data_IF_367209853445
#
_entry.id   IF_367209853445
#
_cell.length_a   1.000
_cell.length_b   1.000
_cell.length_c   1.000
_cell.angle_alpha   90.00
_cell.angle_beta   90.00
_cell.angle_gamma   90.00
#
_symmetry.space_group_name_H-M   'P 1'
#
loop_
_entity.id
_entity.type
_entity.pdbx_description
1 polymer ?
#
# COMPACT_ATOMS: atom_id res chain seq x y z
N UNK A 1 -7.82 -5.87 -16.54
CA UNK A 1 -6.29 -5.10 -17.11
C UNK A 1 -6.50 -3.71 -16.48
N UNK A 2 -7.85 -2.71 -16.57
CA UNK A 2 -7.83 -1.74 -16.09
C UNK A 2 -8.24 -1.62 -14.87
N UNK A 3 -9.36 -2.34 -14.35
CA UNK A 3 -9.61 -2.81 -12.71
C UNK A 3 -8.23 -2.98 -11.77
N UNK A 4 -7.12 -3.93 -12.55
CA UNK A 4 -6.49 -4.28 -11.61
C UNK A 4 -5.58 -3.37 -11.76
N UNK A 5 -4.82 -2.29 -12.45
CA UNK A 5 -3.71 -1.53 -12.83
C UNK A 5 -4.33 0.07 -11.84
N UNK A 6 -5.62 -0.20 -11.29
CA UNK A 6 -6.48 1.13 -10.68
C UNK A 6 -6.24 0.72 -9.18
N UNK A 7 -5.57 -1.02 -8.94
CA UNK A 7 -5.58 -1.43 -7.16
C UNK A 7 -4.05 -1.30 -7.10
N UNK A 8 -3.48 -1.26 -7.69
CA UNK A 8 -2.12 -0.97 -7.67
C UNK A 8 -1.36 0.36 -7.72
N UNK A 9 -1.88 1.08 -8.86
CA UNK A 9 -0.94 2.61 -8.91
C UNK A 9 -1.58 3.50 -7.32
N UNK A 10 -2.22 3.43 -6.47
CA UNK A 10 -2.47 3.80 -5.49
C UNK A 10 -2.79 2.56 -4.14
N UNK A 11 -2.45 1.69 -4.64
CA UNK A 11 -2.54 0.97 -3.09
C UNK A 11 -4.15 1.23 -2.57
N UNK A 12 -5.03 1.26 -3.18
CA UNK A 12 -6.31 0.86 -2.12
C UNK A 12 -7.11 -0.68 -2.41
N UNK A 13 -6.84 -1.13 -1.65
CA UNK A 13 -8.07 -2.47 -1.79
C UNK A 13 -9.40 -2.24 -2.00
N UNK A 14 -10.00 -2.16 -3.12
CA UNK A 14 -11.59 -1.67 -3.54
C UNK A 14 -12.37 -2.64 -2.61
N UNK A 15 -11.74 -4.05 -2.04
CA UNK A 15 -12.71 -4.92 -1.73
C UNK A 15 -13.18 -4.42 0.14
N UNK A 16 -11.87 -4.05 0.94
CA UNK A 16 -11.65 -3.38 2.05
C UNK A 16 -12.72 -2.30 2.21
N UNK A 17 -12.87 -2.33 1.32
CA UNK A 17 -13.33 0.18 0.83
C UNK A 17 -14.90 -0.09 0.64
N UNK A 18 -15.29 -1.31 -0.12
CA UNK A 18 -16.95 -1.14 -0.22
C UNK A 18 -17.65 -1.54 1.14
N UNK A 19 -18.68 -0.45 1.66
CA UNK A 19 -19.01 -0.89 2.78
C UNK A 19 -20.55 -1.45 2.09
N UNK A 20 -21.26 -3.19 2.84
CA UNK A 20 -22.14 -3.66 2.15
C UNK A 20 -23.28 -3.21 3.25
N UNK A 21 -24.74 -3.02 2.38
CA UNK A 21 -25.91 -2.76 3.31
C UNK A 21 -26.25 -3.71 4.74
N UNK A 22 -26.24 -3.06 5.86
CA UNK A 22 -26.99 -4.03 6.47
C UNK A 22 -28.01 -4.74 6.67
N UNK A 23 -27.67 -6.45 7.19
CA UNK A 23 -28.63 -6.94 7.10
C UNK A 23 -29.60 -6.59 8.33
N UNK A 24 -30.58 -6.39 8.65
CA UNK A 24 -31.30 -6.20 9.85
C UNK A 24 -32.17 -7.34 10.06
N UNK A 25 -31.79 -8.39 11.38
CA UNK A 25 -32.55 -9.59 11.60
C UNK A 25 -33.56 -9.35 11.82
N UNK A 26 -34.56 -10.55 11.82
CA UNK A 26 -35.92 -10.11 11.54
C UNK A 26 -36.44 -10.06 12.84
N UNK A 27 -35.93 -9.94 13.76
CA UNK A 27 -36.70 -9.42 15.55
C UNK A 27 -36.22 -8.33 15.82
N UNK A 28 -35.27 -7.57 15.31
CA UNK A 28 -34.85 -5.88 14.85
C UNK A 28 -35.46 -4.89 14.04
N UNK A 29 -36.69 -5.96 13.05
CA UNK A 29 -36.63 -5.24 12.10
C UNK A 29 -37.85 -4.00 12.08
N UNK A 30 -38.72 -4.14 13.20
CA UNK A 30 -40.02 -3.28 13.86
C UNK A 30 -40.48 -2.59 14.89
N UNK A 31 -39.99 -1.70 14.87
CA UNK A 31 -40.06 -0.89 16.27
C UNK A 31 -41.53 -0.50 16.33
N UNK A 32 -41.83 -1.04 17.63
CA UNK A 32 -43.60 -0.86 18.28
C UNK A 32 -43.55 1.03 18.73
N UNK A 33 -44.53 1.50 17.46
CA UNK A 33 -44.98 2.99 17.21
C UNK A 33 -45.09 3.72 19.08
N UNK A 34 -45.65 2.81 20.06
CA UNK A 34 -46.17 3.11 21.03
C UNK A 34 -45.25 4.08 21.94
N UNK A 35 -43.62 3.20 21.26
CA UNK A 35 -42.46 3.34 22.32
C UNK A 35 -41.85 4.72 21.83
N UNK A 36 -42.26 5.41 20.61
CA UNK A 36 -41.39 6.63 19.88
C UNK A 36 -41.91 7.17 19.90
N UNK A 37 -41.71 8.48 20.49
CA UNK A 37 -42.15 9.93 20.73
C UNK A 37 -41.58 10.81 20.04
N UNK A 38 -40.74 10.73 19.21
CA UNK A 38 -40.32 11.44 18.13
C UNK A 38 -39.67 10.82 16.80
N UNK A 39 -39.96 11.49 15.55
CA UNK A 39 -39.11 10.93 14.28
C UNK A 39 -37.69 10.34 14.41
N UNK A 40 -37.13 9.44 14.03
CA UNK A 40 -36.10 8.78 15.11
C UNK A 40 -35.40 9.22 13.52
N UNK A 41 -35.23 10.49 12.74
CA UNK A 41 -34.42 10.83 11.91
C UNK A 41 -34.36 12.91 12.00
N UNK A 42 -35.48 13.23 12.04
CA UNK A 42 -35.19 14.66 12.59
C UNK A 42 -35.76 15.16 13.85
N UNK A 43 -36.07 13.64 14.92
CA UNK A 43 -36.36 14.28 16.09
C UNK A 43 -37.24 15.09 16.41
N UNK A 44 -38.05 15.08 15.50
CA UNK A 44 -39.81 16.37 15.29
C UNK A 44 -40.56 15.02 16.68
N UNK A 45 -41.14 15.59 17.24
CA UNK A 45 -42.37 15.27 18.48
C UNK A 45 -43.27 14.59 17.81
N UNK A 46 -43.81 13.70 17.61
CA UNK A 46 -45.09 12.94 17.29
C UNK A 46 -46.21 13.71 17.66
N UNK A 47 -47.74 13.70 17.22
CA UNK A 47 -48.72 14.57 18.38
C UNK A 47 -49.81 14.07 17.21
N UNK A 48 -50.80 14.84 17.54
CA UNK A 48 -52.09 14.99 16.46
C UNK A 48 -52.10 15.46 15.06
N UNK A 49 -51.16 16.35 14.95
CA UNK A 49 -50.99 16.69 13.64
C UNK A 49 -49.94 16.07 12.54
N UNK A 50 -48.60 15.62 13.79
CA UNK A 50 -47.57 14.81 12.95
C UNK A 50 -47.94 13.23 13.49
N UNK A 51 -47.91 12.58 12.23
CA UNK A 51 -48.01 11.01 12.49
C UNK A 51 -47.13 10.79 12.42
N UNK A 52 -47.25 9.31 13.00
CA UNK A 52 -46.42 7.99 12.92
C UNK A 52 -46.41 7.41 11.67
N UNK A 53 -45.46 7.33 10.99
CA UNK A 53 -44.86 6.60 9.82
C UNK A 53 -43.83 5.22 9.91
N UNK A 54 -43.78 4.05 9.36
CA UNK A 54 -42.86 3.15 9.14
C UNK A 54 -42.29 2.87 7.74
N UNK A 55 -41.09 3.29 7.61
CA UNK A 55 -40.56 2.47 6.62
C UNK A 55 -40.63 1.24 6.45
N UNK A 56 -40.85 0.56 5.36
CA UNK A 56 -41.42 -0.87 4.61
C UNK A 56 -39.74 -1.68 5.33
N UNK A 57 -38.67 -0.98 4.47
CA UNK A 57 -37.38 -1.33 4.51
C UNK A 57 -36.59 -1.67 5.96
N UNK A 58 -36.39 -0.91 6.63
CA UNK A 58 -35.96 -0.44 7.99
C UNK A 58 -36.77 -0.62 8.95
N UNK A 59 -37.76 -0.72 9.25
CA UNK A 59 -39.32 -0.23 10.02
C UNK A 59 -38.82 0.28 11.51
N UNK A 60 -38.38 1.29 10.77
CA UNK A 60 -38.22 2.54 12.38
C UNK A 60 -39.10 3.63 11.50
N UNK A 61 -39.02 4.34 12.63
CA UNK A 61 -40.94 5.57 12.71
C UNK A 61 -40.24 6.78 12.22
N UNK A 62 -40.92 7.27 11.72
CA UNK A 62 -40.65 8.65 10.63
C UNK A 62 -41.73 9.61 11.00
N UNK A 63 -41.91 11.12 10.82
CA UNK A 63 -42.81 11.69 10.22
C UNK A 63 -42.85 11.84 8.49
N UNK A 64 -43.94 12.44 8.11
CA UNK A 64 -44.25 12.18 6.93
C UNK A 64 -43.16 12.69 5.95
N UNK A 65 -42.45 13.89 6.47
CA UNK A 65 -41.34 14.76 5.55
C UNK A 65 -40.04 13.58 5.73
N UNK A 66 -39.98 12.81 6.39
CA UNK A 66 -38.92 11.68 6.81
C UNK A 66 -38.81 10.25 5.93
N UNK A 67 -40.28 10.20 5.90
CA UNK A 67 -40.98 8.94 5.02
C UNK A 67 -42.34 9.44 4.23
N UNK A 68 -42.05 10.27 3.19
CA UNK A 68 -43.41 10.69 2.60
C UNK A 68 -44.18 9.22 2.15
N UNK A 69 -45.52 9.85 2.21
CA UNK A 69 -46.27 8.27 1.57
C UNK A 69 -45.80 8.25 0.31
N UNK A 70 -45.61 6.69 -0.20
CA UNK A 70 -44.97 6.17 -0.72
C UNK A 70 -45.34 4.85 -0.98
N UNK A 71 -45.62 4.07 -2.16
CA UNK A 71 -46.43 2.34 -2.27
C UNK A 71 -44.75 1.62 -3.20
N UNK A 72 -44.14 0.87 -2.45
CA UNK A 72 -44.23 0.85 -1.06
C UNK A 72 -43.19 2.02 -0.30
N UNK A 73 -43.68 2.16 0.88
CA UNK A 73 -43.29 2.84 1.50
C UNK A 73 -41.60 3.10 2.51
N UNK A 74 -40.97 3.90 1.83
CA UNK A 74 -39.28 3.85 2.28
C UNK A 74 -39.18 5.13 2.94
N UNK A 75 -38.15 5.62 4.24
CA UNK A 75 -37.37 6.67 4.70
C UNK A 75 -36.82 7.11 3.13
N UNK A 76 -36.86 8.60 3.50
CA UNK A 76 -35.53 8.85 2.71
C UNK A 76 -34.11 8.41 2.60
N UNK A 77 -33.73 7.83 3.64
CA UNK A 77 -32.21 6.82 3.78
C UNK A 77 -32.63 5.89 2.83
N UNK A 78 -33.55 5.26 2.90
CA UNK A 78 -33.62 4.06 2.50
C UNK A 78 -34.00 4.09 0.65
N UNK A 79 -34.64 5.45 0.78
CA UNK A 79 -35.13 5.32 -0.70
C UNK A 79 -34.08 5.65 -1.17
N UNK A 80 -32.92 6.56 -0.84
CA UNK A 80 -31.31 6.93 -1.50
C UNK A 80 -30.45 5.70 -1.54
N UNK A 81 -30.34 4.85 -0.02
CA UNK A 81 -29.76 3.66 -0.52
C UNK A 81 -30.05 3.02 -1.59
N UNK A 82 -31.34 2.36 -1.42
CA UNK A 82 -31.98 1.98 -2.74
C UNK A 82 -31.39 2.73 -4.17
N UNK A 83 -31.24 3.90 -4.06
CA UNK A 83 -31.39 4.62 -5.77
C UNK A 83 -29.71 4.24 -6.25
N UNK A 84 -29.11 4.40 -4.91
CA UNK A 84 -27.58 4.17 -5.26
C UNK A 84 -27.29 2.73 -4.89
N UNK A 85 -27.32 2.16 -4.60
CA UNK A 85 -26.91 0.57 -4.98
C UNK A 85 -27.67 -0.13 -5.97
N UNK A 86 -28.75 0.06 -6.71
CA UNK A 86 -29.75 -0.54 -7.82
C UNK A 86 -29.17 0.63 -8.85
N UNK A 87 -28.49 1.46 -9.01
CA UNK A 87 -28.02 2.42 -10.36
C UNK A 87 -26.24 2.09 -10.42
N UNK A 88 -25.93 1.92 -9.36
CA UNK A 88 -24.21 2.12 -9.56
C UNK A 88 -23.41 1.09 -8.30
N UNK A 89 -22.72 0.01 -9.73
CA UNK A 89 -21.69 -0.71 -9.17
C UNK A 89 -20.28 0.09 -8.78
N UNK A 90 -20.23 0.92 -9.92
CA UNK A 90 -18.97 1.67 -9.60
C UNK A 90 -18.50 2.94 -8.99
N UNK A 91 -17.56 2.74 -8.36
CA UNK A 91 -16.78 3.82 -7.16
C UNK A 91 -17.09 5.34 -7.54
N UNK A 92 -17.00 5.13 -9.06
CA UNK A 92 -16.46 6.86 -9.91
C UNK A 92 -17.84 6.59 -10.05
N UNK A 93 -19.14 6.51 -9.96
CA UNK A 93 -20.22 6.87 -10.23
C UNK A 93 -21.47 7.35 -8.95
N UNK A 94 -20.50 6.39 -7.98
CA UNK A 94 -21.14 6.72 -6.58
C UNK A 94 -21.45 8.27 -6.54
N UNK A 95 -22.57 8.75 -5.99
CA UNK A 95 -22.44 10.12 -5.84
C UNK A 95 -23.89 10.48 -4.93
N UNK A 96 -24.12 10.65 -3.88
CA UNK A 96 -24.43 11.30 -2.44
C UNK A 96 -24.88 12.35 -2.07
N UNK A 97 -24.36 13.47 -3.37
CA UNK A 97 -24.12 15.24 -2.74
C UNK A 97 -25.68 15.50 -2.34
N UNK A 98 -26.29 14.95 -3.00
CA UNK A 98 -28.01 15.40 -2.80
C UNK A 98 -28.71 14.98 -1.37
N UNK A 99 -27.79 13.46 -0.58
CA UNK A 99 -27.88 13.26 0.69
C UNK A 99 -27.05 14.58 1.41
N UNK A 100 -26.02 14.39 1.02
CA UNK A 100 -24.99 15.24 1.94
C UNK A 100 -25.59 16.96 2.10
N UNK A 101 -26.19 17.06 1.25
CA UNK A 101 -26.71 18.66 1.25
C UNK A 101 -27.84 18.69 2.13
N UNK A 102 -28.68 17.71 2.41
CA UNK A 102 -30.57 17.71 3.11
C UNK A 102 -29.92 18.03 4.07
N UNK A 103 -30.96 18.93 4.69
CA UNK A 103 -30.79 19.57 6.24
C UNK A 103 -30.77 18.61 7.35
N UNK A 104 -31.28 17.61 7.06
CA UNK A 104 -31.74 16.27 7.85
C UNK A 104 -30.90 15.38 8.20
N UNK A 105 -29.64 15.46 7.59
CA UNK A 105 -28.34 14.81 7.24
C UNK A 105 -27.31 15.46 7.44
N UNK A 106 -27.78 16.88 7.81
CA UNK A 106 -26.28 18.15 8.44
C UNK A 106 -25.68 17.40 9.91
N UNK A 107 -26.61 17.17 10.75
CA UNK A 107 -26.22 17.10 12.38
C UNK A 107 -26.41 15.26 12.34
N UNK A 108 -25.66 14.59 11.29
CA UNK A 108 -25.46 12.68 11.58
C UNK A 108 -25.30 12.28 12.37
N UNK A 109 -24.67 12.94 13.59
CA UNK A 109 -23.81 12.20 15.10
C UNK A 109 -25.11 11.95 15.79
N UNK A 110 -26.42 13.20 15.49
CA UNK A 110 -27.23 13.28 16.44
C UNK A 110 -28.65 12.80 16.09
N UNK A 111 -28.18 11.51 15.26
CA UNK A 111 -29.27 10.51 14.65
C UNK A 111 -29.09 9.31 16.16
N UNK A 112 -30.61 9.38 16.55
CA UNK A 112 -30.30 8.64 17.39
C UNK A 112 -30.28 7.24 17.29
N UNK A 113 -31.17 6.49 16.32
CA UNK A 113 -30.95 5.19 15.75
C UNK A 113 -29.33 5.16 15.29
N UNK A 114 -29.13 3.75 15.81
CA UNK A 114 -27.55 3.31 15.74
C UNK A 114 -27.63 2.59 13.87
N UNK A 115 -28.52 2.02 14.04
CA UNK A 115 -28.80 1.45 12.34
C UNK A 115 -28.86 2.70 11.62
N UNK A 116 -29.48 4.00 11.52
CA UNK A 116 -29.75 5.02 10.12
C UNK A 116 -28.39 5.46 10.46
N UNK A 117 -27.56 5.60 11.13
CA UNK A 117 -26.21 6.34 11.55
C UNK A 117 -24.90 5.19 11.05
N UNK A 118 -25.20 4.21 10.99
CA UNK A 118 -24.36 3.33 10.33
C UNK A 118 -24.73 2.79 8.64
N UNK A 119 -26.05 3.39 8.25
CA UNK A 119 -26.64 3.27 7.24
C UNK A 119 -25.79 4.60 6.14
N UNK A 120 -26.32 5.41 7.06
CA UNK A 120 -25.56 7.07 6.58
C UNK A 120 -23.66 6.93 6.19
N UNK A 121 -22.99 5.93 6.95
CA UNK A 121 -21.84 6.56 7.63
C UNK A 121 -21.22 5.73 6.05
N UNK A 122 -21.78 4.20 5.95
CA UNK A 122 -21.85 3.86 4.65
C UNK A 122 -21.93 4.01 3.34
N UNK A 123 -22.84 5.15 3.24
CA UNK A 123 -22.97 5.93 1.92
C UNK A 123 -21.61 6.85 1.94
N UNK A 124 -21.60 7.79 3.17
CA UNK A 124 -20.45 8.03 3.02
C UNK A 124 -18.77 7.67 2.50
N UNK A 125 -19.12 6.56 3.07
CA UNK A 125 -17.63 5.76 2.99
C UNK A 125 -17.48 5.39 1.63
N UNK A 126 -18.75 5.02 1.16
CA UNK A 126 -18.67 4.51 -0.60
C UNK A 126 -18.52 5.45 -1.27
N UNK A 127 -19.07 7.46 -1.21
CA UNK A 127 -18.69 7.85 -1.82
C UNK A 127 -17.25 8.39 -2.09
N UNK A 128 -16.55 8.18 -0.85
CA UNK A 128 -14.95 8.63 -0.42
C UNK A 128 -14.39 7.74 -1.23
N UNK A 129 -14.96 6.70 -1.91
CA UNK A 129 -13.78 5.87 -2.72
C UNK A 129 -12.95 6.45 -3.56
N UNK A 130 -13.41 7.34 -4.58
CA UNK A 130 -13.05 8.20 -5.68
C UNK A 130 -12.19 9.57 -5.45
N UNK A 131 -11.52 10.29 -6.13
CA UNK A 131 -11.16 11.70 -5.47
C UNK A 131 -12.26 12.43 -5.99
N UNK A 132 -13.15 12.86 -7.05
CA UNK A 132 -14.00 13.61 -7.22
C UNK A 132 -14.91 13.81 -5.78
N UNK A 133 -15.21 12.40 -5.21
CA UNK A 133 -15.96 12.73 -4.17
C UNK A 133 -15.65 13.33 -2.85
N UNK A 134 -13.89 12.98 -3.05
CA UNK A 134 -13.02 13.37 -1.53
C UNK A 134 -12.82 14.99 -2.08
N UNK A 135 -12.97 15.26 -2.96
CA UNK A 135 -12.65 16.76 -3.44
C UNK A 135 -14.01 17.60 -2.63
N UNK A 136 -15.04 16.92 -3.60
CA UNK A 136 -16.36 17.66 -3.16
C UNK A 136 -16.97 17.43 -1.33
N UNK A 137 -16.34 16.06 -1.24
CA UNK A 137 -16.85 16.47 0.74
C UNK A 137 -15.61 17.07 1.46
N UNK A 138 -14.40 17.29 1.34
CA UNK A 138 -13.35 18.62 1.46
C UNK A 138 -13.72 19.98 1.34
N UNK A 139 -14.18 20.17 0.17
CA UNK A 139 -14.75 21.83 0.09
C UNK A 139 -16.44 21.98 0.68
N UNK A 140 -17.28 20.96 0.28
CA UNK A 140 -18.51 21.38 0.78
C UNK A 140 -18.84 21.23 2.62
N UNK A 141 -18.19 20.02 3.23
CA UNK A 141 -18.33 19.48 4.25
C UNK A 141 -17.13 19.84 5.22
N UNK A 142 -16.52 20.34 4.70
CA UNK A 142 -14.99 20.54 5.64
C UNK A 142 -14.47 19.48 6.46
N UNK A 143 -15.17 18.38 7.64
CA UNK A 143 -15.22 17.89 7.55
C UNK A 143 -16.68 17.43 8.77
N UNK A 144 -17.53 16.34 8.79
CA UNK A 144 -17.57 16.06 9.44
C UNK A 144 -16.96 16.00 10.88
N UNK A 145 -16.89 17.12 11.52
CA UNK A 145 -14.96 17.40 12.16
C UNK A 145 -14.38 15.93 12.39
N UNK A 146 -13.49 16.23 11.93
CA UNK A 146 -12.79 14.52 12.19
C UNK A 146 -12.91 14.27 13.09
N UNK A 147 -12.13 15.03 14.28
CA UNK A 147 -12.70 15.00 16.00
C UNK A 147 -13.71 14.33 15.84
N UNK A 148 -15.06 14.91 15.73
CA UNK A 148 -16.28 14.06 16.05
C UNK A 148 -16.03 12.49 15.43
N UNK A 149 -15.26 12.29 14.33
CA UNK A 149 -15.96 10.71 13.55
C UNK A 149 -14.57 10.04 15.05
N UNK A 150 -13.52 10.81 15.27
CA UNK A 150 -13.02 9.98 16.47
C UNK A 150 -13.33 9.95 17.35
N UNK A 151 -14.48 10.56 17.76
CA UNK A 151 -15.17 11.19 18.85
C UNK A 151 -15.97 9.65 18.59
N UNK A 152 -16.57 9.42 17.82
CA UNK A 152 -17.70 8.17 17.55
C UNK A 152 -16.82 6.89 17.28
N UNK A 153 -15.87 7.24 16.84
CA UNK A 153 -14.65 5.67 16.85
C UNK A 153 -14.71 5.51 18.17
N UNK A 154 -14.00 6.45 18.89
CA UNK A 154 -13.96 5.60 20.28
C UNK A 154 -15.10 5.51 21.14
N UNK A 155 -16.11 6.32 21.21
CA UNK A 155 -17.56 5.36 21.27
C UNK A 155 -17.76 4.12 20.69
N UNK A 156 -17.69 3.83 19.93
CA UNK A 156 -18.02 2.91 18.97
C UNK A 156 -17.31 1.17 19.54
N UNK A 157 -16.08 2.15 19.88
CA UNK A 157 -14.55 0.64 20.59
C UNK A 157 -15.42 0.27 22.12
N UNK A 158 -15.86 1.57 22.64
CA UNK A 158 -15.97 1.12 23.99
C UNK A 158 -17.84 0.69 24.67
N UNK A 159 -18.53 0.50 23.10
CA UNK A 159 -19.72 -0.16 23.14
C UNK A 159 -19.93 -1.03 22.53
N UNK A 160 -18.59 -1.43 21.93
CA UNK A 160 -18.26 -2.70 20.66
C UNK A 160 -19.41 -2.43 19.49
N UNK A 161 -19.58 -1.54 18.57
CA UNK A 161 -20.51 -1.13 17.86
C UNK A 161 -19.82 -1.52 16.60
N UNK A 162 -20.63 -2.48 15.91
CA UNK A 162 -19.74 -2.68 14.31
C UNK A 162 -19.68 -1.31 13.52
N UNK A 163 -20.64 0.05 14.03
CA UNK A 163 -19.90 1.23 13.32
C UNK A 163 -18.27 1.54 13.76
N UNK A 164 -17.71 0.82 14.62
CA UNK A 164 -16.22 1.21 14.64
C UNK A 164 -15.56 0.62 12.95
N UNK A 165 -15.73 -0.84 13.03
CA UNK A 165 -15.13 -0.73 11.68
C UNK A 165 -15.81 -0.27 9.95
N UNK A 166 -17.10 0.71 10.40
CA UNK A 166 -17.09 1.78 9.24
C UNK A 166 -16.44 2.77 9.09
N UNK A 167 -16.11 3.30 10.39
CA UNK A 167 -15.91 4.68 10.66
C UNK A 167 -14.24 4.38 10.07
N UNK A 168 -13.29 3.31 10.55
CA UNK A 168 -11.99 2.95 10.10
C UNK A 168 -12.22 2.47 8.50
N UNK A 169 -12.84 2.10 7.81
CA UNK A 169 -13.07 2.41 6.66
C UNK A 169 -13.41 3.81 5.96
N UNK A 170 -14.12 4.59 6.76
CA UNK A 170 -14.25 6.08 6.26
C UNK A 170 -12.65 6.31 6.11
N UNK A 171 -11.96 6.48 7.58
CA UNK A 171 -10.41 6.98 7.05
C UNK A 171 -9.72 6.41 6.10
N UNK A 172 -9.83 5.46 6.01
CA UNK A 172 -9.43 4.48 4.83
C UNK A 172 -9.36 5.46 3.86
N UNK A 173 -10.28 5.75 3.25
CA UNK A 173 -10.61 5.98 2.24
C UNK A 173 -10.18 7.80 2.36
N UNK A 174 -10.18 8.34 3.70
CA UNK A 174 -9.72 9.83 3.93
C UNK A 174 -8.23 9.84 3.99
N UNK A 175 -7.53 8.65 4.14
CA UNK A 175 -6.01 8.96 4.40
C UNK A 175 -5.90 8.31 2.87
N UNK A 176 -6.39 7.86 2.04
CA UNK A 176 -5.88 7.43 0.17
C UNK A 176 -6.04 9.03 -0.60
N UNK A 177 -6.14 10.01 0.02
CA UNK A 177 -6.38 11.23 -0.54
C UNK A 177 -4.71 11.68 -1.43
N UNK A 178 -4.95 11.48 -2.59
CA UNK A 178 -3.68 12.17 -3.00
C UNK A 178 -3.53 13.85 -2.85
N UNK A 179 -4.64 14.47 -2.71
CA UNK A 179 -4.87 15.87 -2.17
C UNK A 179 -4.08 16.53 -0.74
N UNK A 180 -2.94 17.20 -1.26
CA UNK A 180 -2.48 17.49 -0.25
C UNK A 180 -2.66 18.37 0.72
N UNK A 181 -3.54 19.48 0.46
CA UNK A 181 -4.39 20.46 1.57
C UNK A 181 -5.01 19.49 2.25
N UNK A 182 -6.02 17.93 1.81
CA UNK A 182 -6.36 17.23 2.79
C UNK A 182 -5.33 16.20 3.70
N UNK A 183 -4.24 15.91 3.19
CA UNK A 183 -3.51 15.17 4.25
C UNK A 183 -2.91 15.99 5.23
N UNK A 184 -2.75 17.53 4.90
CA UNK A 184 -2.13 18.44 5.90
C UNK A 184 -3.13 18.66 6.89
N UNK A 185 -4.20 18.96 6.61
CA UNK A 185 -6.14 18.80 7.45
C UNK A 185 -5.72 17.75 8.29
N UNK A 186 -5.41 16.32 7.92
CA UNK A 186 -5.84 15.27 9.05
C UNK A 186 -4.43 14.97 9.62
N UNK A 187 -3.50 15.61 9.22
CA UNK A 187 -2.57 16.29 10.25
C UNK A 187 -2.47 17.12 11.49
N UNK A 188 -2.86 17.99 10.56
CA UNK A 188 -3.47 19.08 12.13
C UNK A 188 -4.61 18.61 12.73
N UNK A 189 -5.42 17.41 12.46
CA UNK A 189 -6.14 17.07 13.39
C UNK A 189 -5.79 15.65 14.39
N UNK A 190 -4.44 15.79 14.49
CA UNK A 190 -3.60 14.45 15.42
C UNK A 190 -4.37 13.06 14.76
N UNK A 191 -5.03 12.86 13.63
CA UNK A 191 -5.48 11.99 12.88
C UNK A 191 -4.26 10.36 13.44
N UNK A 192 -2.93 10.71 12.98
CA UNK A 192 -1.49 9.87 13.32
C UNK A 192 -2.07 9.19 14.52
N UNK A 193 -1.60 9.98 15.61
CA UNK A 193 -1.65 9.77 17.15
C UNK A 193 -2.91 8.92 17.43
N UNK A 194 -4.12 9.39 17.44
CA UNK A 194 -5.10 8.79 17.68
C UNK A 194 -5.33 7.20 17.35
N UNK A 195 -5.04 7.41 16.16
CA UNK A 195 -5.11 6.29 15.30
C UNK A 195 -4.16 4.85 15.95
N UNK A 196 -2.77 5.56 15.94
CA UNK A 196 -1.74 4.78 16.71
C UNK A 196 -1.90 4.34 18.54
N UNK A 197 -2.62 5.33 18.90
CA UNK A 197 -2.86 4.85 20.12
C UNK A 197 -3.99 3.89 20.28
N UNK A 198 -5.20 4.06 19.29
CA UNK A 198 -6.37 3.08 18.89
C UNK A 198 -5.83 1.73 18.88
N UNK A 199 -4.70 1.42 18.02
CA UNK A 199 -3.82 0.41 17.87
C UNK A 199 -2.91 -0.78 19.01
N UNK A 200 -3.26 0.13 19.93
CA UNK A 200 -2.29 -0.39 21.04
C UNK A 200 -3.61 -1.14 22.58
N UNK A 201 -4.82 -0.51 21.92
CA UNK A 201 -5.82 -1.40 22.45
C UNK A 201 -6.53 -2.85 22.34
N UNK A 202 -6.66 -3.36 23.00
CA UNK A 202 -7.15 -4.85 22.68
C UNK A 202 -8.28 -4.80 21.80
N UNK A 203 -8.18 -5.04 20.09
CA UNK A 203 -9.07 -5.03 19.23
C UNK A 203 -9.14 -6.25 18.72
N UNK A 204 -9.93 -6.63 17.69
CA UNK A 204 -10.45 -7.49 16.88
C UNK A 204 -9.10 -7.57 16.03
N UNK A 205 -8.58 -8.72 15.57
CA UNK A 205 -8.04 -8.71 14.51
C UNK A 205 -8.13 -7.58 12.69
N UNK A 206 -9.39 -8.07 12.69
CA UNK A 206 -9.83 -7.53 11.39
C UNK A 206 -9.80 -5.72 11.52
N UNK A 207 -9.93 -5.05 12.36
CA UNK A 207 -9.98 -3.82 13.05
C UNK A 207 -8.15 -3.31 13.59
N UNK A 208 -7.42 -4.19 13.80
CA UNK A 208 -6.75 -3.86 13.63
C UNK A 208 -5.73 -3.81 12.57
N UNK A 209 -6.51 -4.64 11.62
CA UNK A 209 -5.89 -4.36 9.76
C UNK A 209 -6.52 -3.88 9.30
N UNK A 210 -7.19 -2.96 9.95
CA UNK A 210 -8.10 -1.54 9.11
C UNK A 210 -7.09 -0.24 9.77
N UNK A 211 -6.86 -0.04 10.90
CA UNK A 211 -6.15 0.90 11.25
C UNK A 211 -4.84 0.59 10.71
N UNK A 212 -3.78 -0.16 10.22
CA UNK A 212 -2.85 -0.07 9.77
C UNK A 212 -2.83 -0.06 8.36
N UNK A 213 -4.42 -0.33 7.72
CA UNK A 213 -4.07 0.21 6.53
C UNK A 213 -4.25 1.91 6.37
N UNK A 214 -5.45 2.39 7.33
CA UNK A 214 -4.76 3.70 7.58
C UNK A 214 -4.01 4.65 7.51
N UNK A 215 -3.10 3.38 8.42
CA UNK A 215 -1.56 4.33 9.10
C UNK A 215 -0.19 4.26 8.34
N UNK A 216 -1.01 2.83 7.33
CA UNK A 216 0.46 2.92 5.89
C UNK A 216 0.15 3.78 4.84
N UNK A 217 -1.33 4.47 5.04
CA UNK A 217 -1.98 5.48 4.16
C UNK A 217 -0.74 6.57 4.54
N UNK A 218 -1.26 6.81 5.78
CA UNK A 218 -1.17 8.59 5.91
C UNK A 218 0.50 8.45 6.04
N UNK A 219 1.49 7.22 6.63
CA UNK A 219 2.86 7.04 6.57
C UNK A 219 3.35 7.65 5.05
N UNK A 220 2.83 7.63 4.03
CA UNK A 220 3.18 8.37 2.89
C UNK A 220 3.91 9.63 2.85
N UNK A 221 3.49 10.51 4.08
CA UNK A 221 4.33 11.21 4.07
C UNK A 221 4.89 11.60 5.09
N UNK A 222 6.00 12.83 5.24
CA UNK A 222 7.21 12.59 6.05
C UNK A 222 6.28 12.80 7.55
N UNK A 223 5.40 14.11 8.07
CA UNK A 223 4.97 14.42 8.90
C UNK A 223 4.32 12.90 10.19
N UNK A 224 3.58 11.67 9.50
CA UNK A 224 2.62 10.99 10.38
C UNK A 224 4.14 10.06 10.63
N UNK A 225 4.96 10.06 9.89
CA UNK A 225 6.28 8.75 10.18
C UNK A 225 6.87 9.77 11.54
N UNK A 226 7.07 10.86 11.69
CA UNK A 226 7.85 12.02 12.61
C UNK A 226 6.89 11.55 13.59
N UNK A 227 5.37 11.61 13.79
CA UNK A 227 4.30 11.69 15.04
C UNK A 227 4.74 9.95 15.36
N UNK A 228 4.77 9.16 14.50
CA UNK A 228 4.81 7.52 14.98
C UNK A 228 6.03 7.37 16.07
N UNK A 229 7.07 7.84 15.59
CA UNK A 229 8.19 7.73 16.60
C UNK A 229 8.34 8.00 18.12
N UNK A 230 6.63 9.00 18.50
CA UNK A 230 6.44 9.58 19.66
C UNK A 230 6.21 7.99 20.85
N UNK A 231 5.87 7.36 19.61
CA UNK A 231 4.68 5.86 20.37
C UNK A 231 5.92 4.65 20.42
N UNK A 232 6.19 4.63 21.58
CA UNK A 232 7.33 3.45 22.04
C UNK A 232 6.65 2.11 22.24
N UNK A 233 5.64 1.88 22.22
CA UNK A 233 4.64 0.92 22.03
C UNK A 233 4.17 0.28 20.63
N UNK A 234 4.47 1.40 19.57
CA UNK A 234 4.11 1.50 18.74
C UNK A 234 4.57 -0.29 17.99
N UNK A 235 6.01 -0.06 17.58
CA UNK A 235 6.52 -1.12 16.83
C UNK A 235 6.47 -2.80 17.64
N UNK A 236 6.13 -2.89 18.93
CA UNK A 236 5.79 -3.94 19.48
C UNK A 236 4.51 -4.71 18.81
N UNK A 237 3.48 -3.45 18.81
CA UNK A 237 2.19 -3.91 18.69
C UNK A 237 2.20 -4.26 17.31
N UNK A 238 2.41 -3.83 16.32
CA UNK A 238 3.02 -3.87 15.29
C UNK A 238 3.49 -5.19 14.68
N UNK A 239 4.44 -5.72 15.24
CA UNK A 239 4.91 -7.14 15.15
C UNK A 239 4.01 -7.97 15.89
N UNK A 240 3.40 -7.92 17.25
CA UNK A 240 2.89 -9.01 17.32
C UNK A 240 1.78 -9.21 15.90
N UNK A 241 0.96 -8.01 15.77
CA UNK A 241 -0.09 -8.02 14.36
C UNK A 241 0.54 -9.48 13.52
N UNK A 242 2.26 -8.74 13.49
CA UNK A 242 2.95 -9.37 12.05
C UNK A 242 2.98 -10.85 12.27
N UNK A 243 3.03 -11.10 13.60
CA UNK A 243 2.86 -12.69 13.67
C UNK A 243 2.02 -13.34 13.36
N UNK A 244 0.52 -12.85 13.29
CA UNK A 244 -0.95 -13.79 13.17
C UNK A 244 -0.63 -14.25 12.15
N UNK A 245 0.13 -13.82 10.79
CA UNK A 245 0.47 -14.60 9.71
C UNK A 245 -0.64 -13.98 8.80
N UNK A 246 -1.58 -13.01 9.10
CA UNK A 246 -2.31 -12.88 8.49
C UNK A 246 -1.88 -12.12 6.84
N UNK A 247 -2.07 -12.46 5.59
CA UNK A 247 -1.60 -11.45 4.49
C UNK A 247 -1.78 -10.54 4.60
N UNK A 248 -3.13 -9.85 4.79
CA UNK A 248 -3.33 -8.56 4.67
C UNK A 248 -2.65 -7.43 5.48
N UNK A 249 -2.53 -7.72 6.91
CA UNK A 249 -1.64 -7.62 8.13
C UNK A 249 -0.07 -7.13 7.83
N UNK A 250 0.57 -8.41 7.15
CA UNK A 250 1.71 -8.41 6.15
C UNK A 250 2.21 -7.90 5.47
N UNK A 251 1.12 -7.55 4.12
CA UNK A 251 1.21 -6.41 3.06
C UNK A 251 1.45 -5.14 4.09
N UNK A 252 0.05 -4.64 4.63
CA UNK A 252 0.13 -3.07 4.90
C UNK A 252 1.93 -2.44 6.08
N UNK A 253 1.72 -3.92 6.39
CA UNK A 253 2.83 -3.76 7.65
C UNK A 253 4.11 -3.22 6.81
N UNK A 254 4.88 -4.09 5.83
CA UNK A 254 5.75 -4.47 5.24
C UNK A 254 5.66 -2.99 4.57
N UNK A 255 4.28 -2.26 3.60
CA UNK A 255 4.22 -1.17 2.53
C UNK A 255 4.47 0.15 4.00
N UNK A 256 3.93 -0.12 5.49
CA UNK A 256 4.23 1.20 6.43
C UNK A 256 5.68 1.22 7.10
N UNK A 257 6.11 0.30 7.15
CA UNK A 257 7.57 0.16 7.63
C UNK A 257 8.63 0.67 6.54
N UNK A 258 8.34 0.38 5.08
CA UNK A 258 9.05 0.86 4.21
C UNK A 258 8.52 2.64 3.91
N UNK A 259 7.64 2.93 4.12
CA UNK A 259 7.14 4.20 4.11
C UNK A 259 7.87 4.99 5.40
N UNK A 260 8.29 4.50 6.79
CA UNK A 260 8.88 4.77 8.14
C UNK A 260 10.12 4.85 7.47
N UNK A 261 10.98 4.04 6.83
CA UNK A 261 12.29 3.92 6.53
C UNK A 261 12.45 4.79 5.38
N UNK A 262 11.37 5.22 4.35
CA UNK A 262 11.91 5.98 3.49
C UNK A 262 12.24 7.94 4.09
N UNK A 263 11.14 7.82 5.37
CA UNK A 263 11.49 9.34 5.37
C UNK A 263 12.23 9.81 6.82
N UNK A 264 12.60 8.71 7.57
CA UNK A 264 12.66 8.37 8.92
C UNK A 264 13.51 7.27 9.29
N UNK A 265 14.52 7.43 8.31
CA UNK A 265 15.84 6.01 8.04
C UNK A 265 16.20 5.70 9.40
N UNK A 266 16.48 6.55 10.59
CA UNK A 266 16.98 6.78 11.54
C UNK A 266 16.22 5.71 12.43
N UNK A 267 15.12 5.31 12.36
CA UNK A 267 14.07 4.53 12.71
C UNK A 267 14.62 2.90 12.57
N UNK A 268 15.47 2.67 12.09
CA UNK A 268 16.29 1.47 11.43
C UNK A 268 16.05 0.41 12.38
N UNK A 269 16.55 1.22 13.71
CA UNK A 269 16.43 -0.17 14.89
C UNK A 269 15.40 -0.69 15.59
N UNK A 270 14.18 0.14 15.34
CA UNK A 270 13.25 -0.22 15.71
C UNK A 270 12.21 -1.02 14.23
N UNK A 271 12.68 -0.38 13.62
CA UNK A 271 11.87 -1.86 12.52
C UNK A 271 12.98 -3.52 12.41
N UNK A 272 14.09 -2.93 12.86
CA UNK A 272 15.04 -4.17 12.35
C UNK A 272 15.54 -4.63 14.13
N UNK A 273 14.98 -4.64 14.71
CA UNK A 273 15.36 -4.78 15.99
C UNK A 273 16.90 -5.74 16.44
N UNK A 274 17.97 -5.34 16.56
CA UNK A 274 19.02 -6.37 16.98
C UNK A 274 18.75 -7.21 18.09
N UNK A 275 17.86 -7.35 18.72
CA UNK A 275 17.78 -8.42 19.95
C UNK A 275 16.22 -8.52 19.97
N UNK A 276 16.00 -9.87 20.45
CA UNK A 276 14.17 -10.47 20.75
C UNK A 276 13.55 -9.41 21.38
N UNK A 277 12.20 -9.19 21.06
CA UNK A 277 11.58 -7.91 21.81
C UNK A 277 10.69 -9.03 22.95
N UNK A 278 10.92 -9.53 23.78
CA UNK A 278 10.50 -9.92 24.93
C UNK A 278 9.31 -11.06 24.38
N UNK A 279 9.79 -12.08 23.20
CA UNK A 279 9.35 -13.08 22.93
C UNK A 279 8.44 -12.49 21.73
N UNK A 280 8.34 -10.92 21.44
CA UNK A 280 7.00 -11.00 20.71
C UNK A 280 7.78 -11.07 19.12
N UNK A 281 9.11 -10.40 19.33
CA UNK A 281 9.73 -10.33 17.81
C UNK A 281 11.03 -11.17 17.64
N UNK A 282 10.95 -12.03 17.29
CA UNK A 282 12.66 -12.65 16.69
C UNK A 282 13.76 -11.63 16.29
N UNK A 283 14.80 -11.77 16.73
CA UNK A 283 16.12 -11.18 15.73
C UNK A 283 15.54 -10.98 14.53
N UNK A 284 15.97 -10.29 13.77
CA UNK A 284 16.21 -10.17 11.94
C UNK A 284 14.61 -10.74 11.57
N UNK A 285 13.74 -10.55 12.41
CA UNK A 285 12.38 -11.15 11.89
C UNK A 285 11.96 -10.48 10.33
N UNK A 286 11.56 -9.27 10.03
CA UNK A 286 11.86 -8.89 9.14
C UNK A 286 12.69 -9.46 8.00
N UNK A 287 13.60 -9.65 8.37
CA UNK A 287 14.55 -10.36 7.00
C UNK A 287 14.31 -11.51 6.81
N UNK A 288 13.68 -12.40 7.40
CA UNK A 288 13.68 -13.46 7.70
C UNK A 288 11.94 -13.76 6.58
N UNK A 289 11.19 -13.06 6.93
CA UNK A 289 9.96 -12.42 6.48
C UNK A 289 10.14 -12.62 4.71
N UNK A 290 11.11 -11.45 4.36
CA UNK A 290 11.08 -10.56 3.20
C UNK A 290 12.50 -11.97 2.55
N UNK A 291 13.07 -12.32 2.84
CA UNK A 291 13.66 -14.12 2.33
C UNK A 291 12.53 -14.82 2.06
N UNK A 292 11.34 -15.22 2.67
CA UNK A 292 10.47 -15.98 2.50
C UNK A 292 9.56 -15.59 1.58
N UNK A 293 9.16 -14.10 1.36
CA UNK A 293 8.12 -13.51 0.53
C UNK A 293 8.64 -13.42 -0.78
N UNK A 294 9.71 -13.27 -0.82
CA UNK A 294 10.50 -12.63 -2.43
C UNK A 294 9.95 -13.76 -3.41
N UNK A 295 9.50 -14.97 -3.20
CA UNK A 295 9.11 -16.46 -3.82
C UNK A 295 7.79 -16.32 -3.62
N UNK A 296 7.05 -15.97 -2.72
CA UNK A 296 5.79 -15.52 -2.76
C UNK A 296 4.56 -15.64 -3.89
N UNK A 297 3.45 -16.45 -4.06
CA UNK A 297 2.84 -16.32 -4.93
C UNK A 297 2.03 -14.82 -4.91
N UNK A 298 1.99 -14.66 -4.21
CA UNK A 298 1.03 -13.26 -3.67
C UNK A 298 2.44 -12.22 -3.92
N UNK A 299 2.16 -11.36 -5.52
CA UNK A 299 2.67 -10.65 -5.87
C UNK A 299 3.13 -9.08 -5.02
N UNK A 300 1.68 -8.87 -4.76
CA UNK A 300 1.64 -7.57 -3.32
C UNK A 300 2.97 -7.55 -2.32
N UNK A 301 2.68 -8.85 -2.22
CA UNK A 301 3.66 -8.97 -1.02
C UNK A 301 5.42 -9.38 -1.20
N UNK A 302 5.41 -10.02 -2.34
CA UNK A 302 6.16 -9.71 -2.75
C UNK A 302 7.36 -8.56 -3.01
N UNK A 303 6.88 -7.39 -4.01
CA UNK A 303 6.45 -6.02 -3.77
C UNK A 303 6.35 -4.97 -2.74
N UNK A 304 6.51 -5.42 -1.98
CA UNK A 304 6.55 -4.77 -0.48
C UNK A 304 7.31 -5.42 0.00
N UNK A 305 7.96 -6.42 0.00
CA UNK A 305 9.12 -7.21 0.79
C UNK A 305 10.31 -6.93 -0.07
N UNK A 306 10.69 -6.90 -1.23
CA UNK A 306 11.59 -6.27 -1.89
C UNK A 306 12.15 -4.68 -1.59
N UNK A 307 10.51 -4.09 -1.56
CA UNK A 307 11.20 -2.47 -1.03
C UNK A 307 11.26 -2.25 -0.17
N UNK A 308 10.61 -2.76 1.04
CA UNK A 308 11.55 -2.87 2.22
C UNK A 308 13.31 -3.40 2.27
N UNK A 309 12.96 -4.46 1.79
CA UNK A 309 14.75 -4.37 1.95
C UNK A 309 15.52 -3.71 1.31
N UNK A 310 15.06 -3.14 0.55
CA UNK A 310 15.83 -1.87 -0.39
C UNK A 310 16.12 -0.68 0.66
N UNK A 311 15.23 0.04 1.51
CA UNK A 311 15.50 0.53 2.34
C UNK A 311 15.99 -0.14 3.57
N UNK A 312 15.94 -1.22 3.92
CA UNK A 312 16.87 -1.61 5.00
C UNK A 312 18.31 -1.82 4.40
N UNK A 313 18.48 -2.12 3.00
CA UNK A 313 20.35 -1.75 2.99
C UNK A 313 20.32 -0.59 2.74
N UNK A 314 19.31 0.39 2.41
CA UNK A 314 20.05 2.05 2.24
C UNK A 314 19.91 2.44 3.65
N UNK A 315 19.12 2.10 4.72
CA UNK A 315 19.68 2.67 6.15
C UNK A 315 20.26 2.05 6.65
N UNK A 316 20.78 0.44 6.81
CA UNK A 316 21.79 -0.21 7.43
C UNK A 316 22.73 -0.92 6.04
N UNK A 317 23.39 -0.64 5.31
CA UNK A 317 24.16 -1.22 4.53
C UNK A 317 24.83 -2.35 4.98
N UNK A 318 25.70 -2.46 6.10
CA UNK A 318 26.00 -3.68 6.46
C UNK A 318 25.20 -4.75 6.58
N UNK A 319 23.88 -4.81 6.85
CA UNK A 319 22.77 -6.23 6.69
C UNK A 319 22.96 -6.65 5.31
N UNK A 320 23.40 -6.11 4.31
CA UNK A 320 23.17 -6.67 3.16
C UNK A 320 24.42 -7.57 2.80
N UNK A 321 25.61 -8.14 3.57
CA UNK A 321 26.82 -8.68 3.07
C UNK A 321 26.36 -9.90 3.92
N UNK A 322 25.25 -10.05 5.20
CA UNK A 322 25.05 -11.29 5.00
C UNK A 322 23.67 -11.74 4.36
N UNK A 323 23.12 -11.11 3.62
CA UNK A 323 21.97 -11.80 2.77
C UNK A 323 22.59 -12.16 1.19
N UNK A 324 23.52 -11.97 0.86
CA UNK A 324 23.89 -12.00 -0.66
C UNK A 324 22.76 -13.31 -1.38
N UNK A 325 22.00 -14.47 -0.69
CA UNK A 325 21.24 -15.39 -1.11
C UNK A 325 20.16 -14.79 -1.36
N UNK A 326 19.45 -13.71 -0.89
CA UNK A 326 18.58 -13.14 -1.26
C UNK A 326 18.49 -11.97 -1.85
N UNK A 327 19.51 -11.53 -2.40
CA UNK A 327 19.77 -10.78 -4.08
C UNK A 327 19.93 -11.95 -5.02
N UNK A 328 20.65 -12.86 -5.24
CA UNK A 328 20.30 -14.27 -5.99
C UNK A 328 19.25 -14.22 -6.43
N UNK A 329 18.24 -14.52 -5.45
CA UNK A 329 16.58 -15.11 -5.28
C UNK A 329 15.98 -14.00 -6.01
N UNK A 330 16.40 -13.12 -6.55
CA UNK A 330 15.48 -10.96 -6.48
C UNK A 330 16.12 -11.71 -8.03
N UNK A 331 17.38 -12.06 -8.56
CA UNK A 331 18.09 -11.96 -9.74
C UNK A 331 17.07 -12.78 -10.80
N UNK A 332 16.95 -14.14 -9.76
CA UNK A 332 16.16 -15.36 -10.10
C UNK A 332 14.21 -14.81 -10.58
N UNK A 333 13.96 -13.92 -10.06
CA UNK A 333 12.38 -13.44 -10.25
C UNK A 333 12.56 -13.20 -11.58
N UNK A 334 13.60 -12.27 -12.91
CA UNK A 334 14.02 -12.06 -13.61
C UNK A 334 13.47 -12.85 -14.69
N UNK A 335 13.02 -13.76 -14.24
CA UNK A 335 12.69 -15.18 -15.32
C UNK A 335 10.96 -15.29 -15.01
N UNK A 336 10.39 -14.78 -14.85
CA UNK A 336 8.82 -14.91 -14.02
C UNK A 336 8.60 -13.56 -14.84
N UNK A 337 8.06 -13.85 -15.93
CA UNK A 337 7.76 -12.84 -17.06
C UNK A 337 6.38 -11.49 -16.15
N UNK A 338 5.01 -12.47 -15.12
CA UNK A 338 4.27 -12.30 -14.29
C UNK A 338 5.22 -11.01 -13.95
N UNK A 339 5.95 -11.27 -12.74
CA UNK A 339 7.15 -10.64 -11.82
C UNK A 339 7.14 -8.68 -12.94
N UNK A 340 7.46 -9.02 -13.85
CA UNK A 340 8.75 -8.26 -14.40
C UNK A 340 7.40 -7.34 -15.11
N UNK A 341 6.55 -7.38 -15.11
CA UNK A 341 5.07 -6.53 -15.41
C UNK A 341 4.78 -6.03 -14.47
N UNK A 342 4.24 -6.88 -13.38
CA UNK A 342 3.28 -5.83 -12.53
C UNK A 342 4.39 -5.06 -11.00
N UNK A 343 6.04 -4.88 -11.00
CA UNK A 343 7.12 -4.63 -10.57
C UNK A 343 7.10 -3.84 -11.41
N UNK A 344 7.90 -2.41 -11.04
CA UNK A 344 8.76 -1.53 -11.89
C UNK A 344 10.31 -2.20 -11.85
N UNK A 345 10.48 -2.83 -12.62
CA UNK A 345 11.67 -3.36 -12.77
C UNK A 345 12.48 -2.70 -11.77
N UNK A 346 13.02 -1.64 -12.03
CA UNK A 346 13.93 -0.69 -11.05
C UNK A 346 13.99 -1.30 -9.08
N UNK A 347 12.52 -1.62 -8.86
CA UNK A 347 12.46 -1.28 -7.77
C UNK A 347 12.73 -3.31 -7.62
N UNK A 348 12.84 -4.13 -8.72
CA UNK A 348 13.30 -5.20 -7.74
C UNK A 348 14.79 -5.71 -7.93
N UNK A 349 15.47 -4.71 -8.84
CA UNK A 349 16.70 -4.36 -8.66
C UNK A 349 17.67 -3.80 -7.92
N UNK A 350 16.62 -2.80 -7.36
CA UNK A 350 17.00 -1.34 -6.42
C UNK A 350 18.12 -2.29 -5.60
N UNK A 351 17.89 -3.23 -4.86
CA UNK A 351 18.38 -3.93 -3.68
C UNK A 351 20.00 -3.73 -4.39
N UNK A 352 20.11 -4.74 -5.59
CA UNK A 352 21.62 -4.86 -5.79
C UNK A 352 22.10 -3.21 -6.41
N UNK A 353 21.85 -2.35 -6.54
CA UNK A 353 22.72 -1.03 -6.68
C UNK A 353 23.04 -0.61 -5.56
N UNK A 354 22.35 -0.69 -4.60
CA UNK A 354 22.46 -0.74 -2.89
C UNK A 354 23.93 -1.20 -2.58
N UNK A 355 24.62 -2.03 -3.20
CA UNK A 355 25.58 -2.51 -2.93
C UNK A 355 27.16 -1.31 -3.67
N UNK A 356 26.83 -0.43 -4.40
CA UNK A 356 27.39 0.77 -4.50
C UNK A 356 28.03 1.54 -3.26
N UNK A 357 27.03 1.50 -2.79
CA UNK A 357 27.30 1.92 -1.09
C UNK A 357 27.91 1.90 -0.25
N UNK A 358 28.81 0.52 -0.22
CA UNK A 358 29.11 -0.10 1.05
C UNK A 358 30.60 0.52 0.95
N UNK A 359 31.87 0.01 1.85
CA UNK A 359 32.66 0.27 1.44
C UNK A 359 33.58 -1.25 0.88
N UNK A 360 34.44 -0.44 -0.42
CA UNK A 360 35.09 -1.42 -0.74
C UNK A 360 35.41 -2.62 -0.81
N UNK A 361 35.72 -3.40 0.02
CA UNK A 361 35.87 -4.41 1.24
C UNK A 361 34.47 -5.42 1.07
N UNK A 362 33.63 -4.86 1.61
CA UNK A 362 32.35 -5.20 1.31
C UNK A 362 31.72 -5.06 0.54
N UNK A 363 31.85 -4.57 -0.73
CA UNK A 363 31.41 -3.81 -1.78
C UNK A 363 32.22 -6.02 -2.40
N UNK A 364 33.11 -6.03 -2.55
CA UNK A 364 33.74 -6.98 -3.09
C UNK A 364 33.25 -8.58 -2.56
N UNK A 365 33.44 -8.20 -0.85
CA UNK A 365 32.58 -9.27 -0.36
C UNK A 365 30.78 -9.71 -0.67
N UNK A 366 30.28 -8.71 -1.08
CA UNK A 366 29.00 -9.17 -1.41
C UNK A 366 28.80 -9.55 -3.09
N UNK A 367 29.74 -8.52 -3.92
CA UNK A 367 30.05 -9.35 -5.30
C UNK A 367 30.56 -10.75 -5.44
N UNK A 368 31.04 -11.23 -4.75
CA UNK A 368 31.79 -12.38 -4.82
C UNK A 368 30.93 -13.63 -4.34
N UNK A 369 29.70 -13.21 -3.44
CA UNK A 369 28.51 -14.11 -3.24
C UNK A 369 27.06 -14.02 -4.68
N UNK A 370 27.07 -12.97 -5.48
CA UNK A 370 26.31 -12.46 -5.72
C UNK A 370 26.51 -13.39 -6.99
N UNK A 371 27.47 -12.88 -7.46
CA UNK A 371 28.50 -13.24 -8.89
C UNK A 371 28.44 -14.59 -9.42
N UNK A 372 27.54 -14.95 -9.80
CA UNK A 372 27.69 -16.57 -10.33
C UNK A 372 27.73 -16.86 -11.97
N UNK A 373 27.57 -17.77 -12.19
CA UNK A 373 26.98 -18.16 -13.89
C UNK A 373 25.81 -18.05 -14.08
N UNK A 374 25.19 -18.14 -13.02
CA UNK A 374 23.63 -18.49 -13.26
C UNK A 374 23.24 -17.16 -13.11
N UNK A 375 23.85 -16.52 -11.97
CA UNK A 375 23.16 -14.83 -11.93
C UNK A 375 23.41 -13.82 -13.04
N UNK A 376 24.47 -14.10 -13.85
CA UNK A 376 25.17 -13.17 -14.93
C UNK A 376 24.27 -13.49 -16.06
N UNK A 377 23.87 -14.74 -15.93
CA UNK A 377 22.98 -15.46 -17.70
C UNK A 377 22.05 -14.98 -17.37
N UNK A 378 21.57 -14.76 -16.22
CA UNK A 378 19.80 -14.12 -15.91
C UNK A 378 19.86 -12.74 -16.36
N UNK A 379 20.89 -12.04 -16.34
CA UNK A 379 21.02 -10.56 -16.16
C UNK A 379 21.41 -10.12 -17.49
N UNK A 380 22.35 -11.10 -18.19
CA UNK A 380 22.29 -10.61 -19.26
C UNK A 380 21.00 -10.83 -20.57
N UNK A 381 20.67 -12.68 -20.58
CA UNK A 381 19.48 -12.78 -21.28
C UNK A 381 18.22 -11.33 -20.75
N UNK A 382 18.19 -11.00 -19.70
CA UNK A 382 17.44 -9.55 -19.03
C UNK A 382 17.23 -8.36 -20.21
N UNK A 383 18.92 -8.46 -20.39
CA UNK A 383 19.30 -6.98 -21.37
C UNK A 383 18.50 -6.79 -22.13
N UNK A 384 17.84 -8.15 -23.19
CA UNK A 384 17.38 -8.41 -24.29
C UNK A 384 16.20 -8.22 -24.21
N UNK A 385 15.61 -8.22 -22.77
CA UNK A 385 13.91 -7.94 -22.87
C UNK A 385 13.21 -6.84 -23.40
N UNK A 386 12.51 -6.74 -24.30
CA UNK A 386 11.77 -5.99 -24.97
C UNK A 386 10.77 -4.84 -23.67
N UNK A 387 10.88 -5.00 -22.04
CA UNK A 387 10.56 -3.97 -21.74
C UNK A 387 11.93 -3.30 -21.27
N UNK A 388 11.70 -1.89 -21.29
CA UNK A 388 12.33 -0.43 -21.24
C UNK A 388 13.45 -0.41 -19.72
N UNK A 389 12.65 -0.67 -18.67
CA UNK A 389 12.52 -0.76 -17.49
C UNK A 389 13.77 -1.76 -17.19
N UNK A 390 13.76 -2.88 -17.37
CA UNK A 390 14.30 -3.94 -17.24
C UNK A 390 15.45 -4.02 -17.98
N UNK A 391 15.54 -3.66 -19.34
CA UNK A 391 16.62 -3.72 -20.05
C UNK A 391 17.98 -2.79 -19.95
N UNK A 392 16.87 -1.51 -19.21
CA UNK A 392 17.88 -0.75 -18.59
C UNK A 392 18.40 -0.91 -17.49
N UNK A 393 17.86 -1.83 -15.97
CA UNK A 393 18.40 -1.53 -14.87
C UNK A 393 18.95 -3.28 -14.50
N UNK A 394 19.05 -4.28 -15.56
CA UNK A 394 20.50 -4.77 -15.88
C UNK A 394 21.29 -4.25 -16.39
N UNK A 395 21.19 -3.59 -17.54
CA UNK A 395 22.90 -2.95 -17.86
C UNK A 395 23.37 -2.11 -16.96
N UNK A 396 22.45 -1.53 -16.60
CA UNK A 396 22.84 -0.68 -14.92
C UNK A 396 23.96 -1.57 -13.97
N UNK A 397 23.00 -2.53 -13.32
CA UNK A 397 23.95 -3.54 -12.82
C UNK A 397 24.96 -4.15 -13.35
N UNK A 398 24.98 -4.32 -14.01
CA UNK A 398 25.83 -4.90 -15.38
C UNK A 398 27.38 -4.62 -14.82
N UNK A 399 27.37 -3.36 -15.64
CA UNK A 399 27.94 -1.98 -15.38
C UNK A 399 28.20 -1.75 -14.09
N UNK A 400 28.05 -1.58 -13.04
CA UNK A 400 28.19 -1.22 -10.90
C UNK A 400 29.16 -2.52 -11.18
N UNK A 401 28.72 -3.88 -11.52
CA UNK A 401 28.91 -5.26 -10.72
C UNK A 401 30.74 -4.58 -11.70
N UNK A 402 30.75 -4.55 -12.90
CA UNK A 402 31.69 -4.51 -13.28
C UNK A 402 32.68 -3.22 -12.48
N UNK A 403 32.73 -1.90 -12.77
CA UNK A 403 33.58 -1.67 -11.80
C UNK A 403 33.88 -1.66 -10.42
N UNK A 404 32.90 -2.79 -9.57
CA UNK A 404 33.69 -3.22 -8.22
C UNK A 404 34.50 -4.28 -8.45
N UNK A 405 34.42 -5.47 -9.34
CA UNK A 405 34.97 -6.61 -9.73
C UNK A 405 35.15 -7.05 -11.14
N UNK A 406 35.77 -6.08 -11.64
CA UNK A 406 35.92 -6.54 -13.25
C UNK A 406 36.89 -7.41 -13.66
N UNK A 407 37.67 -7.98 -12.80
CA UNK A 407 38.77 -9.24 -12.89
C UNK A 407 37.52 -10.63 -12.76
N UNK A 408 36.81 -10.81 -11.82
CA UNK A 408 36.14 -11.88 -11.12
C UNK A 408 35.08 -12.01 -12.68
N UNK A 409 34.06 -11.34 -13.03
CA UNK A 409 33.33 -11.02 -14.07
C UNK A 409 34.10 -11.39 -15.46
N UNK A 410 35.34 -10.39 -15.69
CA UNK A 410 35.74 -11.25 -17.35
C UNK A 410 36.10 -12.48 -16.97
N UNK A 411 36.44 -13.03 -15.99
CA UNK A 411 36.85 -14.54 -15.83
C UNK A 411 35.77 -15.48 -15.94
N UNK A 412 34.49 -15.29 -15.44
CA UNK A 412 32.98 -15.92 -15.52
C UNK A 412 32.44 -15.64 -16.92
N UNK A 413 32.41 -14.73 -17.86
CA UNK A 413 32.36 -14.52 -18.82
C UNK A 413 33.44 -15.46 -19.97
N UNK A 414 34.27 -14.87 -19.90
CA UNK A 414 35.83 -15.76 -20.25
C UNK A 414 35.06 -17.24 -20.58
N UNK A 415 34.81 -17.98 -19.49
CA UNK A 415 35.11 -19.00 -19.59
C UNK A 415 33.31 -19.75 -19.87
N UNK A 416 32.46 -19.04 -20.01
CA UNK A 416 30.91 -19.97 -19.63
C UNK A 416 30.07 -19.24 -20.14
N UNK A 417 30.15 -17.77 -20.40
CA UNK A 417 28.98 -16.93 -21.27
C UNK A 417 29.65 -15.68 -22.27
N UNK A 418 30.64 -16.42 -22.71
CA UNK A 418 31.52 -15.35 -23.82
C UNK A 418 30.84 -15.21 -24.86
N UNK A 419 29.93 -16.05 -25.67
CA UNK A 419 29.24 -15.61 -27.00
C UNK A 419 28.25 -15.14 -26.64
N UNK A 420 27.02 -15.30 -25.34
CA UNK A 420 25.61 -14.69 -24.97
C UNK A 420 26.22 -13.31 -25.05
N UNK A 421 27.25 -13.21 -24.26
CA UNK A 421 27.30 -11.60 -23.71
C UNK A 421 27.82 -10.80 -25.16
N UNK A 422 28.95 -11.28 -25.73
CA UNK A 422 29.45 -10.38 -27.00
C UNK A 422 27.50 -10.12 -27.65
N UNK A 423 26.92 -11.06 -27.85
CA UNK A 423 25.48 -11.14 -28.76
C UNK A 423 24.51 -9.99 -28.21
N UNK A 424 24.46 -10.08 -26.97
CA UNK A 424 23.96 -9.09 -26.21
C UNK A 424 24.70 -7.75 -26.27
N UNK A 425 25.95 -7.45 -25.99
CA UNK A 425 26.42 -6.30 -26.03
C UNK A 425 26.51 -5.76 -27.36
N UNK A 426 26.29 -6.32 -28.77
CA UNK A 426 26.28 -5.81 -30.05
C UNK A 426 24.94 -5.52 -30.40
N UNK A 427 24.06 -6.18 -30.03
CA UNK A 427 22.60 -6.00 -30.21
C UNK A 427 22.02 -5.22 -29.46
N UNK A 428 22.34 -4.46 -28.27
CA UNK A 428 22.22 -3.48 -27.61
C UNK A 428 22.78 -1.85 -27.70
N UNK A 429 23.82 -1.88 -28.37
CA UNK A 429 24.42 -1.13 -28.88
C UNK A 429 24.14 0.08 -30.27
N UNK A 430 24.02 -1.08 -31.15
CA UNK A 430 22.92 -1.12 -32.35
C UNK A 430 21.65 -0.67 -32.06
N UNK A 431 21.14 -0.63 -31.10
CA UNK A 431 19.79 -0.11 -30.92
C UNK A 431 19.47 1.11 -30.44
N UNK A 432 18.99 1.89 -32.00
CA UNK A 432 19.08 3.34 -31.50
C UNK A 432 18.09 4.02 -30.37
N UNK A 433 17.19 2.98 -30.12
CA UNK A 433 16.24 3.84 -29.36
C UNK A 433 16.45 3.87 -27.36
N UNK A 434 17.79 3.34 -27.32
CA UNK A 434 18.19 3.15 -25.98
C UNK A 434 19.50 3.80 -25.46
N UNK A 435 19.73 5.42 -25.71
CA UNK A 435 20.83 6.10 -25.42
C UNK A 435 21.31 5.29 -24.01
N UNK A 436 20.98 5.90 -23.34
CA UNK A 436 21.03 5.83 -21.45
C UNK A 436 21.52 4.07 -21.43
N UNK A 437 20.93 3.25 -22.12
CA UNK A 437 21.83 1.84 -22.27
C UNK A 437 22.93 1.27 -22.58
N UNK A 438 23.41 2.26 -24.01
CA UNK A 438 24.25 2.18 -24.84
C UNK A 438 25.46 2.48 -23.88
N UNK A 439 25.30 3.59 -23.12
CA UNK A 439 26.34 4.03 -22.06
C UNK A 439 26.81 3.19 -21.21
N UNK A 440 26.02 2.86 -20.50
CA UNK A 440 26.13 1.88 -19.53
C UNK A 440 27.24 0.39 -19.91
N UNK A 441 26.44 0.07 -21.48
CA UNK A 441 26.93 -0.56 -22.06
C UNK A 441 29.13 -0.82 -22.43
N UNK A 442 28.92 0.57 -23.14
CA UNK A 442 29.83 1.33 -23.25
C UNK A 442 30.85 1.45 -22.77
N UNK A 443 30.54 1.81 -21.26
CA UNK A 443 31.44 2.17 -20.02
C UNK A 443 31.87 1.06 -19.35
N UNK A 444 30.73 -0.22 -19.25
CA UNK A 444 31.42 -1.62 -19.05
C UNK A 444 32.29 -2.37 -19.87
N UNK A 445 32.39 -2.04 -20.88
CA UNK A 445 32.73 -2.91 -22.25
C UNK A 445 34.34 -2.05 -21.46
N UNK A 446 34.66 -0.62 -21.73
CA UNK A 446 35.60 0.30 -21.87
C UNK A 446 36.35 -0.44 -20.25
N UNK A 447 36.02 -0.58 -19.31
CA UNK A 447 36.06 -1.09 -18.11
C UNK A 447 36.82 -2.49 -17.88
N UNK A 448 36.12 -3.75 -18.65
CA UNK A 448 36.76 -5.27 -19.45
C UNK A 448 37.93 -4.83 -20.30
N UNK A 449 37.76 -3.83 -20.91
CA UNK A 449 39.14 -3.51 -21.94
C UNK A 449 40.06 -3.33 -21.20
N UNK A 450 40.25 -2.22 -20.18
CA UNK A 450 41.83 -2.13 -19.03
C UNK A 450 41.93 -3.61 -18.51
N UNK A 451 41.12 -4.68 -18.25
CA UNK A 451 41.16 -5.80 -17.84
C UNK A 451 42.29 -6.75 -18.30
N UNK A 452 43.17 -7.56 -18.08
CA UNK A 452 44.02 -8.70 -18.87
C UNK A 452 43.22 -9.49 -19.36
N UNK A 453 41.72 -10.14 -17.94
CA UNK A 453 40.85 -11.25 -18.28
C UNK A 453 40.44 -10.76 -19.67
N UNK A 454 39.96 -9.31 -19.71
CA UNK A 454 39.21 -8.48 -20.62
C UNK A 454 39.49 -9.09 -22.00
N UNK A 455 40.89 -9.31 -22.39
CA UNK A 455 41.55 -9.14 -23.62
C UNK A 455 40.93 -10.53 -24.93
N UNK A 456 40.29 -11.61 -24.04
CA UNK A 456 40.27 -12.10 -24.99
C UNK A 456 38.28 -12.39 -25.20
N UNK A 457 37.13 -11.74 -23.84
CA UNK A 457 36.37 -11.08 -24.56
C UNK A 457 35.90 -10.38 -25.93
N UNK A 458 37.61 -9.00 -25.95
CA UNK A 458 37.81 -8.12 -26.94
C UNK A 458 38.18 -9.00 -28.32
N UNK A 459 38.70 -9.77 -28.63
CA UNK A 459 39.28 -10.64 -29.49
C UNK A 459 38.00 -11.43 -30.50
N UNK A 460 36.89 -11.48 -29.56
CA UNK A 460 35.40 -11.86 -30.03
C UNK A 460 34.31 -10.81 -30.38
N UNK A 461 34.60 -9.85 -29.70
CA UNK A 461 33.35 -8.68 -29.98
C UNK A 461 34.23 -7.70 -31.16
N UNK A 462 35.27 -7.86 -31.44
CA UNK A 462 35.94 -7.05 -32.59
C UNK A 462 36.64 -5.93 -32.55
N UNK A 463 36.87 -5.00 -33.12
CA UNK A 463 37.01 -3.49 -32.83
C UNK A 463 36.51 -2.45 -32.57
N UNK A 464 36.62 -2.58 -30.91
CA UNK A 464 35.73 -1.72 -29.97
C UNK A 464 35.24 -0.92 -30.31
N UNK A 465 36.90 -0.39 -31.21
CA UNK A 465 36.94 1.48 -31.30
C UNK A 465 35.71 1.78 -32.80
N UNK A 466 35.01 0.95 -33.46
CA UNK A 466 34.02 1.21 -34.15
C UNK A 466 32.54 1.30 -33.30
N UNK A 467 32.61 0.74 -32.70
CA UNK A 467 31.14 0.68 -31.56
C UNK A 467 31.38 1.56 -30.22
N UNK A 468 32.52 2.18 -29.62
CA UNK A 468 32.05 3.47 -28.77
C UNK A 468 32.59 4.50 -29.75
#
# INVERSE_FOLDING_TARGET
LIQTQFLYENGIDMEIVISRPQQISQDEKWIKEKDVSNCMMCSAKFGMKNRRHHCRQCGRVFCEDCCPDSDPRFCILCCMNRDVDVRQQSPQLYDITTILHHPKFANMQQLPDQYLKREYMRLVQNFLRNDAGRRIFMKTYQPIQIQNLLEQLNIALKTEDPLFSIILGTFINFTASTYQDFANYLDQQCVTEQLVTLLSQPLPLHNQILLLHCLRNLTSATAPCQKVRKFTQFFQVTFQILQTGAVRAQEFILALFGNILKHCGDLIEQVLPAVALSGICKENQIISLCKLLVQDSNLSLQVNSMRLMSLVYKNAPNVMVEHGDYLIQQIQLLKQEECVQMISSYSLLQNILEIGRLEKKKQRECINQIITVQSLTVLIDSCQSDNNIVCRACASILHALCEINCKLMCSLIKDQLCDVFVCCSKSLVEHEQFEDVTEHVVEMLGLMNSSEDGKYIRNQIGDLNGII
#
